data_IF_596923041552
#
_entry.id   IF_596923041552
#
_cell.length_a   1.000
_cell.length_b   1.000
_cell.length_c   1.000
_cell.angle_alpha   90.00
_cell.angle_beta   90.00
_cell.angle_gamma   90.00
#
_symmetry.space_group_name_H-M   'P 1'
#
loop_
_entity.id
_entity.type
_entity.pdbx_description
1 polymer ?
#
# COMPACT_ATOMS: atom_id res chain seq x y z
N UNK A 1 -16.73 10.77 -14.87
CA UNK A 1 -15.23 10.98 -15.16
C UNK A 1 -14.66 11.66 -13.42
N UNK A 2 -13.92 11.15 -12.94
CA UNK A 2 -13.39 10.81 -11.46
C UNK A 2 -12.29 12.02 -11.37
N UNK A 3 -11.97 12.81 -10.16
CA UNK A 3 -11.37 13.94 -10.06
C UNK A 3 -9.66 13.85 -10.63
N UNK A 4 -9.83 12.39 -10.65
CA UNK A 4 -7.95 11.66 -11.08
C UNK A 4 -7.94 11.86 -12.60
N UNK A 5 -8.89 12.32 -13.33
CA UNK A 5 -8.72 12.17 -14.81
C UNK A 5 -7.61 13.31 -15.16
N UNK A 6 -7.78 14.32 -14.68
CA UNK A 6 -7.18 15.59 -15.23
C UNK A 6 -6.26 16.04 -13.61
N UNK A 7 -6.53 15.27 -13.17
CA UNK A 7 -5.05 15.17 -11.87
C UNK A 7 -3.81 15.37 -12.50
N UNK A 8 -3.13 16.27 -11.33
CA UNK A 8 -1.45 16.18 -11.40
C UNK A 8 -1.24 15.37 -10.37
N UNK A 9 -1.90 14.29 -10.58
CA UNK A 9 -1.21 13.21 -9.20
C UNK A 9 -0.24 13.85 -7.98
N UNK A 10 -1.43 14.39 -6.98
CA UNK A 10 -0.64 14.98 -5.83
C UNK A 10 -0.18 13.73 -4.48
N UNK A 11 -1.47 12.99 -4.64
CA UNK A 11 -1.30 11.83 -3.82
C UNK A 11 -0.58 10.86 -3.69
N UNK A 12 -0.08 10.62 -5.56
CA UNK A 12 0.99 9.90 -6.20
C UNK A 12 2.41 10.33 -5.82
N UNK A 13 2.90 11.62 -5.23
CA UNK A 13 3.94 12.70 -5.07
C UNK A 13 4.23 12.73 -3.77
N UNK A 14 3.28 12.88 -2.89
CA UNK A 14 3.04 13.27 -1.59
C UNK A 14 3.14 11.39 -0.09
N UNK A 15 2.14 10.92 -0.96
CA UNK A 15 1.79 9.97 -0.03
C UNK A 15 2.65 8.57 0.10
N UNK A 16 3.67 8.25 0.90
CA UNK A 16 3.83 6.93 1.09
C UNK A 16 3.21 5.78 0.98
N UNK A 17 2.98 5.45 -0.31
CA UNK A 17 1.55 3.95 -0.42
C UNK A 17 2.40 2.65 -0.09
N UNK A 18 1.59 2.60 1.30
CA UNK A 18 2.04 1.02 1.88
C UNK A 18 1.43 -0.10 0.54
N UNK A 19 1.95 -1.07 0.95
CA UNK A 19 1.70 -2.53 0.50
C UNK A 19 1.43 -3.54 1.46
N UNK A 20 0.55 -4.11 1.13
CA UNK A 20 0.31 -5.42 1.61
C UNK A 20 1.21 -6.96 0.37
N UNK A 21 1.68 -8.06 1.74
CA UNK A 21 2.34 -8.64 0.64
C UNK A 21 1.60 -9.10 -0.64
N UNK A 22 0.14 -8.99 -0.57
CA UNK A 22 -0.30 -9.75 -1.69
C UNK A 22 -0.46 -8.46 -2.84
N UNK A 23 -0.70 -7.07 -2.60
CA UNK A 23 0.22 -6.33 -3.69
C UNK A 23 1.31 -6.51 -4.68
N UNK A 24 2.23 -6.73 -3.29
CA UNK A 24 3.75 -7.23 -3.66
C UNK A 24 3.71 -8.49 -5.03
N UNK A 25 3.35 -9.07 -4.62
CA UNK A 25 3.25 -10.36 -5.40
C UNK A 25 2.56 -10.40 -6.27
N UNK A 26 1.29 -9.62 -6.25
CA UNK A 26 0.34 -9.26 -7.83
C UNK A 26 1.29 -8.19 -8.75
N UNK A 27 2.25 -7.12 -8.20
CA UNK A 27 2.84 -6.56 -8.91
C UNK A 27 4.10 -7.32 -9.29
N UNK A 28 4.06 -8.17 -8.75
CA UNK A 28 5.94 -9.14 -8.84
C UNK A 28 5.19 -9.74 -10.49
N UNK A 29 3.86 -10.03 -10.31
CA UNK A 29 3.47 -11.71 -10.93
C UNK A 29 2.63 -10.43 -12.04
N UNK A 30 2.37 -9.64 -12.01
CA UNK A 30 1.91 -9.05 -13.42
C UNK A 30 2.62 -8.39 -14.34
N UNK A 31 3.07 -7.30 -13.98
CA UNK A 31 4.35 -6.37 -14.02
C UNK A 31 5.63 -7.40 -14.63
N UNK A 32 5.63 -8.30 -13.99
CA UNK A 32 7.18 -8.74 -14.43
C UNK A 32 8.92 -8.68 -13.77
N UNK A 33 8.47 -7.76 -12.67
CA UNK A 33 9.16 -6.70 -11.85
C UNK A 33 9.88 -7.61 -10.24
N UNK A 34 11.02 -7.82 -10.07
CA UNK A 34 11.58 -7.82 -8.50
C UNK A 34 11.47 -7.03 -7.97
N UNK A 35 11.29 -7.61 -6.51
CA UNK A 35 10.51 -6.63 -5.36
C UNK A 35 11.15 -5.70 -5.46
N UNK A 36 12.66 -5.14 -5.20
CA UNK A 36 13.74 -4.11 -5.18
C UNK A 36 13.25 -3.49 -6.50
N UNK A 37 13.14 -4.07 -7.37
CA UNK A 37 12.38 -2.94 -8.57
C UNK A 37 11.44 -1.82 -8.09
N UNK A 38 10.50 -2.33 -7.46
CA UNK A 38 9.46 -1.07 -6.88
C UNK A 38 8.90 -0.88 -5.72
N UNK A 39 9.49 -1.53 -4.41
CA UNK A 39 8.98 -2.09 -2.80
C UNK A 39 10.14 -1.59 -2.09
N UNK A 40 10.30 -0.70 -1.57
CA UNK A 40 11.06 -0.08 -0.40
C UNK A 40 10.48 -0.23 1.01
N UNK A 41 11.40 -0.07 1.99
CA UNK A 41 11.03 -0.01 3.71
C UNK A 41 11.05 1.69 3.99
N UNK A 42 10.14 2.30 4.31
CA UNK A 42 10.05 3.90 5.16
C UNK A 42 10.29 3.72 6.08
N UNK A 43 11.02 4.38 6.95
CA UNK A 43 10.80 4.88 8.17
C UNK A 43 9.79 5.80 8.94
N UNK A 44 9.62 5.15 9.74
CA UNK A 44 7.95 5.73 10.60
C UNK A 44 7.64 5.17 11.97
N UNK A 45 9.29 6.45 12.37
CA UNK A 45 9.38 6.55 14.08
C UNK A 45 8.35 7.00 14.58
N UNK A 46 7.33 7.81 13.81
CA UNK A 46 6.29 8.40 14.39
C UNK A 46 4.76 8.01 14.34
N UNK A 47 4.94 7.01 13.44
CA UNK A 47 3.71 5.82 13.27
C UNK A 47 2.89 6.68 11.97
N UNK A 48 3.26 7.76 11.40
CA UNK A 48 2.76 8.96 10.59
C UNK A 48 2.24 7.51 9.83
N UNK A 49 2.73 6.87 8.57
CA UNK A 49 2.08 5.91 7.88
C UNK A 49 1.08 4.36 8.41
N UNK A 50 1.82 4.30 9.27
CA UNK A 50 0.92 3.61 10.20
C UNK A 50 -0.07 3.81 10.67
N UNK A 51 -0.44 5.26 10.87
CA UNK A 51 -1.87 5.35 10.69
C UNK A 51 -3.38 5.05 9.95
N UNK A 52 -2.48 4.70 8.65
CA UNK A 52 -3.94 3.71 7.82
C UNK A 52 -3.68 2.45 7.80
N UNK A 53 -3.49 1.87 8.96
CA UNK A 53 -3.33 0.35 9.28
C UNK A 53 -2.18 -0.25 8.51
N UNK A 54 -1.37 0.53 8.24
CA UNK A 54 -0.44 -0.56 7.97
C UNK A 54 0.70 -0.90 8.57
N UNK A 55 1.35 -1.96 8.93
CA UNK A 55 1.98 -2.90 10.26
C UNK A 55 3.35 -1.89 9.69
N UNK A 56 3.70 -2.26 11.05
CA UNK A 56 5.49 -1.86 11.50
C UNK A 56 6.29 -3.40 11.12
N UNK A 57 7.57 -3.44 10.53
CA UNK A 57 8.46 -4.08 10.46
C UNK A 57 9.52 -3.40 11.15
N UNK A 58 10.21 -4.74 11.86
CA UNK A 58 11.41 -4.22 12.24
C UNK A 58 12.67 -5.46 11.22
N UNK A 59 13.80 -5.11 11.29
CA UNK A 59 15.05 -5.63 10.38
C UNK A 59 16.09 -5.60 11.46
N UNK A 60 16.86 -7.14 11.36
CA UNK A 60 17.74 -7.07 12.16
C UNK A 60 18.92 -6.01 11.77
N UNK A 61 18.92 -6.03 10.66
CA UNK A 61 20.19 -4.81 10.06
C UNK A 61 19.80 -3.16 10.34
N UNK A 62 18.28 -2.96 10.87
CA UNK A 62 18.34 -1.67 12.09
C UNK A 62 17.02 -2.23 12.27
N UNK A 63 17.51 -2.84 13.61
CA UNK A 63 16.40 -3.28 14.78
C UNK A 63 16.06 -2.18 15.52
N UNK A 64 15.67 -0.93 15.55
CA UNK A 64 15.86 0.70 16.37
C UNK A 64 14.40 0.70 15.40
N UNK A 65 14.50 1.38 14.12
CA UNK A 65 13.75 1.72 13.84
C UNK A 65 12.30 0.69 12.92
N UNK A 66 11.26 1.28 13.16
CA UNK A 66 10.10 0.98 12.37
C UNK A 66 9.79 0.89 11.33
N UNK A 67 9.62 0.07 10.63
CA UNK A 67 9.26 0.53 8.79
C UNK A 67 8.20 0.16 8.37
N UNK A 68 7.85 0.64 7.61
CA UNK A 68 6.15 0.42 6.54
C UNK A 68 7.23 0.15 5.06
N UNK A 69 6.75 -1.01 4.68
CA UNK A 69 6.83 -1.79 3.62
C UNK A 69 5.95 -0.48 2.36
N UNK A 70 6.87 -0.19 1.39
CA UNK A 70 5.69 0.81 0.62
C UNK A 70 6.39 0.73 -0.77
N UNK A 71 5.73 1.55 -1.59
CA UNK A 71 6.05 1.70 -2.89
C UNK A 71 7.52 2.57 -2.94
N UNK A 72 8.06 2.65 -3.68
CA UNK A 72 9.12 3.37 -3.97
C UNK A 72 8.76 4.74 -4.68
N UNK A 73 9.24 5.52 -4.21
CA UNK A 73 9.55 6.93 -5.04
C UNK A 73 10.70 7.05 -6.04
N UNK A 74 10.55 7.96 -7.09
CA UNK A 74 12.03 8.77 -7.76
C UNK A 74 11.70 9.69 -7.61
N UNK A 75 12.40 10.63 -8.14
CA UNK A 75 12.49 12.14 -8.46
C UNK A 75 11.66 12.39 -9.88
N UNK A 76 10.90 13.39 -9.53
CA UNK A 76 9.86 14.03 -10.87
C UNK A 76 11.02 14.74 -11.66
N UNK A 77 10.34 14.32 -13.17
CA UNK A 77 11.00 14.89 -13.79
C UNK A 77 10.93 16.21 -14.33
N UNK A 78 10.07 16.90 -14.22
CA UNK A 78 9.08 18.29 -14.59
C UNK A 78 9.04 19.34 -12.74
N UNK A 79 8.97 18.40 -12.34
CA UNK A 79 8.38 19.10 -11.15
C UNK A 79 9.77 19.15 -9.69
N UNK A 80 11.33 19.92 -10.30
CA UNK A 80 12.39 19.82 -9.40
C UNK A 80 12.07 19.59 -7.97
N UNK A 81 13.28 19.28 -7.31
CA UNK A 81 13.21 18.78 -5.82
C UNK A 81 12.29 18.24 -5.40
N UNK A 82 11.16 17.73 -6.19
CA UNK A 82 10.02 16.74 -5.78
C UNK A 82 10.20 14.49 -5.48
N UNK A 83 9.62 14.50 -5.14
CA UNK A 83 9.06 13.10 -5.60
C UNK A 83 8.35 12.78 -6.30
N UNK A 84 8.18 11.36 -6.62
CA UNK A 84 6.75 10.70 -7.08
C UNK A 84 6.80 9.34 -7.00
N UNK A 85 5.48 8.91 -6.82
CA UNK A 85 5.33 7.17 -6.58
C UNK A 85 6.15 6.63 -8.44
N UNK A 86 7.00 5.64 -8.14
CA UNK A 86 8.09 5.18 -8.91
C UNK A 86 7.14 4.76 -10.35
N UNK A 87 5.77 4.17 -10.27
CA UNK A 87 4.48 4.40 -11.44
C UNK A 87 3.70 5.11 -11.61
N UNK A 88 4.65 6.82 -11.26
CA UNK A 88 3.73 7.50 -11.84
C UNK A 88 4.30 8.05 -13.41
N UNK A 89 3.65 8.09 -14.23
CA UNK A 89 3.68 8.36 -15.97
C UNK A 89 3.50 10.11 -15.78
N UNK A 90 4.67 10.61 -16.05
CA UNK A 90 4.61 12.14 -15.86
C UNK A 90 4.67 13.11 -17.94
N UNK A 91 3.69 13.58 -17.98
CA UNK A 91 3.72 14.76 -19.47
C UNK A 91 3.89 15.85 -19.04
N UNK A 92 4.98 16.48 -19.99
CA UNK A 92 5.61 17.74 -19.90
C UNK A 92 4.45 18.80 -19.89
N UNK A 93 4.79 19.62 -19.05
CA UNK A 93 3.14 20.74 -18.91
C UNK A 93 3.05 21.61 -20.32
N UNK A 94 2.01 21.77 -20.50
CA UNK A 94 1.48 22.67 -21.91
C UNK A 94 0.58 24.03 -21.70
N UNK A 95 0.30 24.24 -22.72
CA UNK A 95 -0.78 25.65 -22.39
C UNK A 95 -2.08 25.53 -21.52
N UNK A 96 -2.31 23.92 -21.41
CA UNK A 96 -3.71 23.59 -20.89
C UNK A 96 -3.33 23.45 -19.42
N UNK A 97 -2.29 22.79 -19.08
CA UNK A 97 -1.98 22.06 -18.33
C UNK A 97 -0.39 23.00 -17.49
N UNK A 98 -0.39 23.74 -16.61
CA UNK A 98 0.70 24.52 -16.28
C UNK A 98 1.64 23.75 -15.51
N UNK A 99 1.30 22.41 -15.07
CA UNK A 99 2.51 21.55 -14.67
C UNK A 99 2.53 20.05 -15.32
N UNK A 100 1.28 19.95 -16.08
CA UNK A 100 1.66 18.97 -17.10
C UNK A 100 0.44 18.16 -16.31
N UNK A 101 0.43 17.01 -16.99
CA UNK A 101 -0.78 15.72 -16.86
C UNK A 101 -0.02 14.77 -16.01
N UNK A 102 -0.29 13.79 -15.23
CA UNK A 102 0.40 12.60 -14.67
C UNK A 102 -0.57 11.54 -14.54
N UNK A 103 -0.14 10.33 -15.18
CA UNK A 103 -1.39 8.67 -14.63
C UNK A 103 -0.23 7.60 -14.33
N UNK A 104 -1.44 6.91 -13.30
CA UNK A 104 -0.66 6.05 -13.16
C UNK A 104 -0.12 5.14 -13.98
N UNK A 105 0.82 4.60 -14.42
CA UNK A 105 1.37 3.56 -15.17
C UNK A 105 0.86 2.22 -15.03
N UNK A 106 0.71 1.76 -14.15
CA UNK A 106 -0.25 0.54 -13.08
C UNK A 106 -1.45 0.47 -12.87
N UNK A 107 -2.02 1.37 -13.87
CA UNK A 107 -3.86 1.58 -12.95
C UNK A 107 -4.64 0.32 -12.66
N UNK A 108 -4.85 -0.62 -13.56
CA UNK A 108 -5.13 -2.16 -13.16
C UNK A 108 -4.37 -2.66 -12.23
N UNK A 109 -3.03 -2.84 -12.15
CA UNK A 109 -2.48 -3.38 -11.00
C UNK A 109 -2.08 -2.96 -9.59
N UNK A 110 -2.53 -1.09 -9.11
CA UNK A 110 -2.57 -0.74 -8.07
C UNK A 110 -3.21 -1.03 -7.00
N UNK A 111 -1.80 -0.63 -6.13
CA UNK A 111 -1.91 -1.23 -4.22
C UNK A 111 -3.20 -1.09 -4.06
N UNK A 112 -3.56 -2.08 -3.12
CA UNK A 112 -5.18 -2.07 -2.32
C UNK A 112 -5.63 -0.57 -1.86
N UNK A 113 -3.83 -0.14 -1.63
CA UNK A 113 -4.46 1.56 -0.82
C UNK A 113 -4.71 2.44 -2.00
N UNK A 114 -4.04 2.18 -2.94
CA UNK A 114 -4.60 3.31 -3.97
C UNK A 114 -5.93 3.23 -4.82
N UNK A 115 -6.41 1.83 -4.95
CA UNK A 115 -7.56 1.33 -5.26
C UNK A 115 -8.63 1.94 -4.44
N UNK A 116 -8.31 1.88 -2.83
CA UNK A 116 -9.31 2.36 -1.81
C UNK A 116 -9.48 4.16 -1.67
N UNK A 117 -8.39 4.73 -2.02
CA UNK A 117 -7.94 6.17 -1.61
C UNK A 117 -9.15 6.72 -2.71
N UNK A 118 -9.86 7.68 -2.61
CA UNK A 118 -9.73 8.58 -1.31
C UNK A 118 -10.93 7.60 -0.35
N UNK A 119 -11.37 6.66 -0.27
CA UNK A 119 -12.79 6.40 0.12
C UNK A 119 -11.56 5.50 1.89
N UNK A 120 -13.13 5.37 2.80
CA UNK A 120 -12.61 4.99 3.97
C UNK A 120 -13.96 4.21 4.43
N UNK A 121 -13.69 2.74 5.60
CA UNK A 121 -14.85 2.45 5.83
C UNK A 121 -15.05 3.93 7.18
N UNK A 122 -16.05 4.03 7.38
CA UNK A 122 -16.27 4.98 8.92
C UNK A 122 -16.04 3.86 10.08
N UNK A 123 -16.26 4.77 11.02
CA UNK A 123 -15.86 4.26 12.35
C UNK A 123 -16.00 2.90 12.98
N UNK A 124 -17.65 2.73 12.26
CA UNK A 124 -18.10 1.34 12.79
C UNK A 124 -18.26 -0.22 11.54
N UNK A 125 -17.27 -0.06 10.42
CA UNK A 125 -16.68 -0.38 9.59
C UNK A 125 -17.88 -0.72 8.51
N UNK A 126 -19.30 -0.83 8.76
CA UNK A 126 -20.55 -0.52 7.85
C UNK A 126 -20.42 0.37 7.15
N UNK A 127 -19.90 1.58 6.80
CA UNK A 127 -20.44 2.31 6.10
C UNK A 127 -19.07 3.25 5.25
N UNK A 128 -19.01 3.77 3.67
CA UNK A 128 -18.18 3.77 2.61
C UNK A 128 -18.32 5.24 3.29
N UNK A 129 -17.49 5.89 3.23
CA UNK A 129 -16.99 7.40 3.51
C UNK A 129 -16.10 8.00 2.50
N UNK A 130 -16.31 9.05 2.16
CA UNK A 130 -15.21 9.83 1.28
C UNK A 130 -14.30 10.47 2.51
N UNK A 131 -12.79 9.97 2.17
CA UNK A 131 -11.95 10.78 3.06
C UNK A 131 -12.11 12.27 2.74
N UNK A 132 -11.90 13.30 4.00
CA UNK A 132 -11.86 14.67 3.73
C UNK A 132 -11.33 15.27 3.00
N UNK A 133 -10.81 15.18 1.63
CA UNK A 133 -9.87 15.67 0.68
C UNK A 133 -10.01 17.26 0.98
N UNK A 134 -8.91 18.15 1.66
CA UNK A 134 -9.01 19.40 1.90
C UNK A 134 -9.43 20.38 0.92
N UNK A 135 -9.82 21.04 0.73
CA UNK A 135 -9.97 22.27 -0.22
C UNK A 135 -8.91 22.67 -0.62
N UNK A 136 -8.49 23.51 -1.78
CA UNK A 136 -7.59 24.43 -1.82
C UNK A 136 -7.41 25.68 -0.95
N UNK A 137 -6.21 25.58 -0.40
CA UNK A 137 -5.55 26.95 0.33
C UNK A 137 -6.15 26.81 1.45
N UNK A 138 -6.07 25.53 2.28
CA UNK A 138 -6.35 25.67 3.85
C UNK A 138 -4.91 25.53 4.49
N UNK A 139 -4.54 26.62 4.89
CA UNK A 139 -3.28 26.66 5.90
C UNK A 139 -3.06 25.05 6.72
N UNK A 140 -2.03 24.40 6.96
CA UNK A 140 -1.35 23.24 6.93
C UNK A 140 -1.84 21.81 6.39
N UNK A 141 -2.26 22.18 5.55
CA UNK A 141 -2.70 20.91 4.23
C UNK A 141 -1.28 19.82 3.73
N UNK A 142 -1.34 18.70 3.41
CA UNK A 142 -0.61 17.92 2.19
C UNK A 142 -0.33 18.64 1.12
N UNK A 143 0.47 18.81 0.61
CA UNK A 143 0.92 19.46 -1.17
C UNK A 143 0.05 18.32 -1.95
N UNK A 144 -0.01 17.68 -1.54
CA UNK A 144 -0.98 16.28 -2.26
C UNK A 144 -2.20 17.21 -2.46
N UNK A 145 -2.54 17.78 -2.03
CA UNK A 145 -4.43 18.06 -2.30
C UNK A 145 -4.10 19.47 -3.29
N UNK A 146 -3.41 20.39 -3.31
CA UNK A 146 -3.13 21.10 -3.73
C UNK A 146 -2.99 20.73 -5.74
N UNK A 147 -3.22 19.77 -5.08
CA UNK A 147 -2.93 19.34 -7.29
C UNK A 147 -4.20 18.39 -7.41
N UNK A 148 -4.83 18.27 -6.76
CA UNK A 148 -6.44 18.05 -7.15
C UNK A 148 -7.12 18.86 -7.68
N UNK A 149 -8.00 18.83 -9.21
CA UNK A 149 -8.35 19.77 -10.11
C UNK A 149 -9.86 20.23 -9.14
N UNK A 150 -10.59 19.42 -8.36
CA UNK A 150 -11.49 19.78 -8.03
C UNK A 150 -12.05 18.43 -6.50
N UNK A 151 -12.62 18.73 -5.38
CA UNK A 151 -13.27 17.92 -4.51
C UNK A 151 -13.50 16.77 -5.26
N UNK A 152 -13.89 15.31 -4.32
CA UNK A 152 -14.62 14.44 -4.52
C UNK A 152 -15.96 14.12 -3.89
N UNK A 153 -17.12 14.17 -4.76
CA UNK A 153 -18.19 14.50 -4.48
C UNK A 153 -18.94 12.70 -4.59
N UNK A 154 -19.65 12.32 -4.10
CA UNK A 154 -20.46 11.05 -3.83
C UNK A 154 -20.75 9.96 -5.30
N UNK A 155 -21.16 11.13 -6.23
CA UNK A 155 -21.66 10.40 -7.38
C UNK A 155 -19.99 9.97 -8.26
N UNK A 156 -19.18 10.62 -7.73
CA UNK A 156 -17.83 10.23 -8.57
C UNK A 156 -17.32 8.48 -8.29
N UNK A 157 -17.96 7.81 -7.27
CA UNK A 157 -17.70 6.69 -6.38
C UNK A 157 -18.66 6.16 -7.20
N UNK A 158 -18.28 4.92 -7.59
CA UNK A 158 -19.36 3.38 -7.81
C UNK A 158 -19.09 2.74 -6.06
N UNK A 159 -19.98 3.01 -5.55
CA UNK A 159 -20.44 2.43 -4.72
C UNK A 159 -19.69 0.38 -4.34
N UNK A 160 -20.11 0.41 -5.52
CA UNK A 160 -20.15 -1.22 -5.32
C UNK A 160 -18.86 -1.61 -5.07
N UNK A 161 -17.90 -1.12 -6.28
CA UNK A 161 -16.34 -1.17 -6.62
C UNK A 161 -15.81 -0.82 -5.43
N UNK A 162 -16.07 0.09 -4.69
CA UNK A 162 -15.81 1.02 -3.19
C UNK A 162 -16.03 -0.15 -2.15
N UNK A 163 -16.68 -0.20 -1.74
CA UNK A 163 -16.84 -1.51 -0.93
C UNK A 163 -15.90 -3.03 -1.03
N UNK A 164 -16.15 -3.30 -2.30
CA UNK A 164 -15.49 -4.38 -2.67
C UNK A 164 -13.75 -4.46 -2.35
N UNK A 165 -13.56 -2.73 -2.81
CA UNK A 165 -11.88 -2.38 -2.69
C UNK A 165 -11.70 -2.47 -1.29
N UNK A 166 -12.23 -1.68 -0.17
CA UNK A 166 -11.88 -1.70 0.67
C UNK A 166 -12.22 -2.81 1.76
N UNK A 167 -12.99 -3.63 1.71
CA UNK A 167 -12.84 -4.98 2.34
C UNK A 167 -12.06 -5.72 2.07
N UNK A 168 -11.24 -5.97 0.73
CA UNK A 168 -10.39 -6.49 0.16
C UNK A 168 -9.29 -6.39 1.22
N UNK A 169 -9.23 -4.65 0.57
CA UNK A 169 -7.83 -4.04 1.66
C UNK A 169 -8.17 -4.61 3.08
N UNK A 170 -8.92 -4.08 3.60
CA UNK A 170 -8.50 -4.38 4.80
C UNK A 170 -8.68 -6.41 5.48
N UNK A 171 -9.10 -6.87 4.45
CA UNK A 171 -8.69 -8.47 4.93
C UNK A 171 -7.17 -8.55 4.65
N UNK A 172 -6.75 -7.66 3.58
CA UNK A 172 -5.26 -8.26 3.02
C UNK A 172 -4.34 -7.61 4.54
N UNK A 173 -4.90 -6.35 4.64
CA UNK A 173 -4.02 -5.93 5.56
C UNK A 173 -3.56 -6.23 7.10
N UNK A 174 -5.23 -6.69 7.19
CA UNK A 174 -5.54 -7.36 9.02
C UNK A 174 -4.37 -8.51 8.77
N UNK A 175 -4.64 -9.21 7.62
CA UNK A 175 -3.09 -10.83 7.93
C UNK A 175 -1.83 -10.26 7.40
N UNK A 176 -1.68 -9.16 6.96
CA UNK A 176 -0.65 -8.42 7.29
C UNK A 176 0.21 -8.07 7.98
N UNK A 177 -0.71 -7.15 9.36
CA UNK A 177 -0.13 -6.70 10.59
C UNK A 177 -0.47 -8.14 11.23
N UNK A 178 -1.24 -9.51 11.41
CA UNK A 178 -0.29 -10.55 12.19
C UNK A 178 0.96 -11.10 11.68
N UNK A 179 0.94 -11.22 9.94
CA UNK A 179 2.66 -11.47 9.37
C UNK A 179 3.54 -10.51 10.06
N UNK A 180 3.57 -9.00 10.35
CA UNK A 180 4.55 -8.52 11.21
C UNK A 180 4.73 -8.54 12.36
N UNK A 181 3.47 -8.88 13.31
CA UNK A 181 3.66 -9.35 14.40
C UNK A 181 4.57 -10.60 14.73
N UNK A 182 4.43 -11.85 13.99
CA UNK A 182 5.13 -13.21 14.04
C UNK A 182 6.56 -12.62 13.27
N UNK A 183 6.72 -11.55 12.11
CA UNK A 183 7.46 -11.19 11.81
C UNK A 183 9.04 -10.79 12.90
N UNK A 184 8.44 -9.77 13.70
CA UNK A 184 8.69 -9.11 14.81
C UNK A 184 9.07 -9.87 16.06
N UNK A 185 8.58 -10.77 16.16
CA UNK A 185 9.24 -11.34 17.36
C UNK A 185 10.55 -12.11 17.19
N UNK A 186 11.21 -12.65 16.01
CA UNK A 186 12.13 -12.87 15.52
C UNK A 186 12.82 -12.05 14.35
N UNK A 187 13.11 -10.77 14.11
CA UNK A 187 13.07 -10.04 13.07
C UNK A 187 14.29 -10.72 12.11
N UNK A 188 14.85 -10.57 10.68
CA UNK A 188 15.59 -11.11 10.05
C UNK A 188 16.17 -10.02 9.25
N UNK A 189 17.36 -10.36 8.03
CA UNK A 189 17.24 -8.82 7.23
C UNK A 189 16.05 -8.40 6.31
N UNK A 190 16.61 -7.52 6.14
CA UNK A 190 15.52 -6.96 4.80
C UNK A 190 16.18 -7.65 3.80
N UNK A 191 16.82 -8.16 3.49
CA UNK A 191 17.41 -8.81 2.12
C UNK A 191 16.98 -10.20 2.06
N UNK A 192 16.28 -10.76 3.16
CA UNK A 192 15.32 -12.20 2.89
C UNK A 192 13.83 -11.66 3.14
N UNK A 193 13.29 -10.63 3.57
CA UNK A 193 11.72 -10.53 3.95
C UNK A 193 11.07 -10.52 2.67
N UNK A 194 11.74 -10.62 0.93
CA UNK A 194 10.63 -10.81 0.00
C UNK A 194 10.69 -12.59 -0.27
N UNK A 195 11.52 -13.17 -0.02
CA UNK A 195 11.60 -14.52 0.38
C UNK A 195 10.73 -15.32 0.97
N UNK A 196 10.43 -14.88 2.57
CA UNK A 196 9.45 -14.95 3.03
C UNK A 196 8.00 -14.54 2.89
N UNK A 197 7.79 -13.22 2.29
CA UNK A 197 6.55 -13.13 1.96
C UNK A 197 6.22 -13.92 0.52
N UNK A 198 7.04 -14.69 -0.27
CA UNK A 198 6.12 -15.25 -0.86
C UNK A 198 6.21 -16.71 -0.32
N UNK A 199 7.15 -17.45 0.41
CA UNK A 199 6.44 -18.85 1.24
C UNK A 199 5.71 -18.43 1.62
N UNK A 200 5.29 -17.84 2.65
CA UNK A 200 3.79 -17.66 3.47
C UNK A 200 2.99 -16.96 3.00
N UNK A 201 3.10 -16.41 2.10
CA UNK A 201 1.61 -16.28 0.60
C UNK A 201 1.44 -17.68 -0.13
N UNK A 202 2.41 -18.25 -0.73
CA UNK A 202 1.90 -19.98 -1.31
C UNK A 202 1.94 -20.55 -0.28
N UNK A 203 2.05 -20.88 0.74
CA UNK A 203 1.26 -21.52 1.97
C UNK A 203 -0.04 -21.09 2.51
N UNK A 204 -0.76 -19.86 2.58
CA UNK A 204 -1.65 -19.37 2.31
C UNK A 204 -2.27 -20.20 1.29
N UNK A 205 -2.11 -20.06 -0.06
CA UNK A 205 -2.66 -20.43 -1.16
C UNK A 205 -2.75 -22.13 -0.58
N UNK A 206 -1.94 -22.97 -0.38
CA UNK A 206 -1.80 -24.58 -0.02
C UNK A 206 -2.90 -24.69 0.75
N UNK A 207 -2.63 -23.82 1.97
CA UNK A 207 -4.02 -24.11 3.02
C UNK A 207 -5.42 -24.01 2.45
N UNK A 208 -5.53 -22.89 1.78
CA UNK A 208 -7.12 -22.64 1.41
C UNK A 208 -7.87 -23.43 0.10
N UNK A 209 -6.57 -24.48 -0.60
CA UNK A 209 -6.82 -25.78 -1.42
C UNK A 209 -7.09 -26.53 -0.56
N UNK A 210 -6.69 -27.19 0.77
CA UNK A 210 -6.77 -27.59 1.66
C UNK A 210 -5.31 -29.02 1.42
N UNK A 211 -4.48 -28.33 0.70
CA UNK A 211 -3.25 -28.99 -0.04
C UNK A 211 -2.42 -29.31 1.60
N UNK A 212 -1.45 -30.13 1.10
CA UNK A 212 -0.39 -30.78 2.65
C UNK A 212 0.41 -28.85 2.26
N UNK A 213 1.07 -28.60 3.52
CA UNK A 213 1.80 -27.30 3.61
C UNK A 213 3.15 -28.33 4.47
N UNK A 214 4.57 -28.18 3.71
CA UNK A 214 5.56 -28.42 4.25
C UNK A 214 5.89 -27.48 4.18
N UNK A 215 6.76 -27.35 5.54
CA UNK A 215 7.44 -26.07 6.28
C UNK A 215 9.12 -26.89 6.59
N UNK A 216 9.81 -26.17 6.11
CA UNK A 216 11.51 -26.52 6.64
C UNK A 216 11.45 -25.29 7.28
N UNK A 217 11.83 -26.62 8.68
CA UNK A 217 11.94 -25.59 10.07
C UNK A 217 13.20 -25.18 10.07
N UNK A 218 13.97 -24.85 9.17
CA UNK A 218 14.96 -23.71 9.24
C UNK A 218 14.75 -22.10 8.84
N UNK A 219 13.46 -22.01 8.14
CA UNK A 219 12.92 -20.88 8.23
C UNK A 219 11.57 -20.54 8.34
N UNK A 220 10.92 -21.55 8.99
CA UNK A 220 9.88 -21.25 9.75
C UNK A 220 10.46 -20.73 11.84
N UNK A 221 10.22 -19.19 11.92
CA UNK A 221 10.12 -18.88 13.29
C UNK A 221 9.06 -19.69 13.54
N UNK A 222 9.00 -20.58 14.50
CA UNK A 222 7.94 -21.46 14.96
C UNK A 222 6.28 -21.01 15.21
N UNK A 223 5.82 -21.54 14.01
CA UNK A 223 4.68 -21.54 13.93
C UNK A 223 3.66 -22.26 14.44
N UNK A 224 4.77 -23.06 15.70
CA UNK A 224 4.13 -24.02 16.38
C UNK A 224 3.83 -23.57 17.80
N UNK A 225 2.58 -23.54 17.52
CA UNK A 225 1.39 -23.92 19.44
C UNK A 225 0.24 -22.62 19.28
N UNK A 226 0.53 -21.72 18.63
CA UNK A 226 -1.06 -20.81 18.39
C UNK A 226 -2.09 -21.24 17.44
N UNK A 227 -1.97 -22.69 16.78
CA UNK A 227 -2.58 -22.88 15.98
C UNK A 227 -4.42 -22.61 15.90
N UNK A 228 -5.10 -22.28 17.09
CA UNK A 228 -5.99 -22.03 17.71
C UNK A 228 -6.58 -20.72 16.96
N UNK A 229 -5.26 -19.47 17.23
CA UNK A 229 -5.70 -18.02 17.27
C UNK A 229 -5.82 -17.87 15.33
N UNK A 230 -4.94 -19.09 14.60
CA UNK A 230 -5.21 -18.93 13.00
C UNK A 230 -6.56 -19.54 12.87
N UNK A 231 -7.44 -20.35 13.42
CA UNK A 231 -8.30 -21.05 13.08
C UNK A 231 -10.32 -20.64 13.41
N UNK A 232 -9.67 -19.58 14.26
CA UNK A 232 -10.72 -18.27 15.10
C UNK A 232 -11.00 -17.61 14.16
N UNK A 233 -9.89 -17.04 12.89
CA UNK A 233 -10.32 -15.95 12.38
C UNK A 233 -10.57 -16.58 10.40
N UNK A 234 -10.83 -17.86 10.46
CA UNK A 234 -11.83 -18.42 8.68
C UNK A 234 -12.78 -18.49 8.64
#
# INVERSE_FOLDING_TARGET
>A
MGPCETCHAGCCRSFAVPLTGADILRIERELRLDFWQFACRWADPHGKIARNHAPHFRFSDDPRTPFVVCLMHAESHFLDGTTKCRFLMECAPDESHSRGVARCGIYGSRPGACRAFPMALDDTGELVVLRDVPPRGRVGHDPAYELCPRPWEPADVDPLFAVQDLVVVAHEMSFFRRLAEVWNRRPQSWLVFPDFLRLVYANRVLRQRGEPVEFDDEFVPAFGSDEESLRSAA
#
